data_IF_373659302985
#
_entry.id   IF_373659302985
#
_cell.length_a   1.000
_cell.length_b   1.000
_cell.length_c   1.000
_cell.angle_alpha   90.00
_cell.angle_beta   90.00
_cell.angle_gamma   90.00
#
_symmetry.space_group_name_H-M   'P 1'
#
loop_
_entity.id
_entity.type
_entity.pdbx_description
1 polymer ?
#
# COMPACT_ATOMS: atom_id res chain seq x y z
N UNK A 1 -11.14 -11.50 26.71
CA UNK A 1 -11.80 -11.93 26.13
C UNK A 1 -12.89 -12.02 25.27
N UNK A 2 -13.25 -11.83 24.10
CA UNK A 2 -14.23 -11.45 23.11
C UNK A 2 -14.88 -12.91 22.79
N UNK A 3 -16.07 -12.99 22.58
CA UNK A 3 -16.74 -14.10 21.86
C UNK A 3 -17.47 -12.61 20.34
N UNK A 4 -17.27 -13.07 19.67
CA UNK A 4 -17.55 -12.21 18.80
C UNK A 4 -18.52 -13.19 17.51
N UNK A 5 -20.04 -12.44 17.44
CA UNK A 5 -21.03 -13.01 16.38
C UNK A 5 -20.40 -13.06 15.07
N UNK A 6 -20.67 -13.84 14.42
CA UNK A 6 -20.13 -14.55 13.32
C UNK A 6 -20.59 -13.63 12.13
N UNK A 7 -21.73 -13.22 12.50
CA UNK A 7 -22.92 -11.85 11.30
C UNK A 7 -22.36 -10.73 11.96
N UNK A 8 -21.62 -10.18 13.11
CA UNK A 8 -21.44 -8.71 13.12
C UNK A 8 -20.58 -8.16 13.17
N UNK A 9 -19.15 -9.40 13.59
CA UNK A 9 -18.22 -9.13 13.43
C UNK A 9 -16.84 -9.91 12.30
N UNK A 10 -18.20 -10.24 10.78
CA UNK A 10 -17.51 -10.64 9.62
C UNK A 10 -17.08 -12.29 9.81
N UNK A 11 -17.29 -12.92 10.15
CA UNK A 11 -17.04 -14.70 9.86
C UNK A 11 -18.38 -15.20 9.42
N UNK A 12 -19.76 -14.73 8.81
CA UNK A 12 -20.35 -15.77 8.59
C UNK A 12 -20.27 -15.52 7.23
N UNK A 13 -19.46 -14.61 6.24
CA UNK A 13 -19.56 -14.90 4.59
C UNK A 13 -18.74 -16.12 4.72
N UNK A 14 -17.49 -16.29 5.47
CA UNK A 14 -16.55 -17.09 5.28
C UNK A 14 -17.08 -18.73 5.67
N UNK A 15 -17.74 -18.87 6.66
CA UNK A 15 -18.86 -19.53 6.71
C UNK A 15 -20.17 -20.38 5.77
N UNK A 16 -20.36 -19.16 4.90
CA UNK A 16 -21.15 -19.48 3.91
C UNK A 16 -20.13 -19.86 2.39
N UNK A 17 -18.63 -20.02 2.52
CA UNK A 17 -18.32 -20.48 1.43
C UNK A 17 -18.44 -19.21 0.56
N UNK A 18 -18.62 -17.69 0.92
CA UNK A 18 -18.43 -16.68 -0.09
C UNK A 18 -17.14 -15.73 -0.19
N UNK A 19 -17.08 -15.19 -1.23
CA UNK A 19 -15.58 -14.61 -1.76
C UNK A 19 -15.12 -13.59 -0.43
N UNK A 20 -16.08 -12.98 -0.37
CA UNK A 20 -16.08 -11.46 0.49
C UNK A 20 -17.35 -11.15 1.13
N UNK A 21 -17.40 -10.17 2.27
CA UNK A 21 -18.62 -9.78 2.77
C UNK A 21 -19.42 -9.40 1.96
N UNK A 22 -18.99 -8.26 0.60
CA UNK A 22 -20.04 -7.84 -0.36
C UNK A 22 -21.20 -8.68 -0.92
N UNK A 23 -20.14 -10.27 -1.27
CA UNK A 23 -21.15 -11.26 -1.12
C UNK A 23 -22.21 -11.98 -0.52
N UNK A 24 -21.67 -12.13 0.27
CA UNK A 24 -23.20 -11.93 1.72
C UNK A 24 -24.10 -10.88 1.60
N UNK A 25 -24.70 -10.19 0.84
CA UNK A 25 -25.42 -9.03 0.75
C UNK A 25 -25.97 -8.71 -0.87
N UNK A 26 -24.96 -9.46 -1.33
CA UNK A 26 -25.17 -9.20 -3.15
C UNK A 26 -27.04 -8.45 -3.53
N UNK A 27 -27.74 -9.73 -2.81
CA UNK A 27 -29.17 -9.79 -3.15
C UNK A 27 -29.87 -8.72 -2.06
N UNK A 28 -29.77 -8.14 -0.99
CA UNK A 28 -29.97 -7.55 -0.04
C UNK A 28 -29.76 -5.85 -0.58
N UNK A 29 -31.40 -5.51 -0.25
CA UNK A 29 -31.55 -4.07 -0.40
C UNK A 29 -30.73 -2.93 0.39
N UNK A 30 -30.37 -3.86 1.49
CA UNK A 30 -29.58 -2.72 2.28
C UNK A 30 -28.38 -2.84 2.59
N UNK A 31 -27.18 -3.20 1.70
CA UNK A 31 -26.57 -4.07 1.83
C UNK A 31 -25.09 -2.92 2.07
N UNK A 32 -25.42 -2.42 1.68
CA UNK A 32 -24.37 -0.57 1.87
C UNK A 32 -24.07 -0.34 3.44
N UNK A 33 -25.43 -0.38 4.29
CA UNK A 33 -25.63 -0.18 4.91
C UNK A 33 -24.94 -1.70 6.14
N UNK A 34 -24.99 -2.56 6.04
CA UNK A 34 -24.55 -3.82 6.20
C UNK A 34 -23.24 -4.04 6.09
N UNK A 35 -23.03 -3.83 5.15
CA UNK A 35 -20.97 -3.75 4.84
C UNK A 35 -20.62 -3.16 5.52
N UNK A 36 -21.00 -1.93 5.69
CA UNK A 36 -20.48 -0.47 6.51
C UNK A 36 -20.09 -0.74 8.12
N UNK A 37 -21.96 -1.27 8.46
CA UNK A 37 -21.99 -1.86 10.52
C UNK A 37 -20.79 -2.90 10.11
N UNK A 38 -20.56 -3.53 9.46
CA UNK A 38 -19.60 -4.96 10.05
C UNK A 38 -18.04 -4.91 9.65
N UNK A 39 -18.25 -4.15 8.94
CA UNK A 39 -16.59 -2.91 8.92
C UNK A 39 -15.97 -2.28 9.42
N UNK A 40 -17.09 -1.14 9.91
CA UNK A 40 -17.04 -0.70 11.25
C UNK A 40 -16.38 -1.05 12.46
N UNK A 41 -17.35 -2.51 12.67
CA UNK A 41 -17.14 -3.60 13.76
C UNK A 41 -15.89 -4.20 14.01
N UNK A 42 -15.90 -4.33 12.57
CA UNK A 42 -13.94 -5.36 12.03
C UNK A 42 -13.17 -4.17 12.71
N UNK A 43 -13.25 -2.71 12.18
CA UNK A 43 -12.29 -1.85 12.35
C UNK A 43 -12.09 -1.66 14.00
N UNK A 44 -13.30 -1.47 14.43
CA UNK A 44 -13.42 -1.65 15.92
C UNK A 44 -12.98 -2.56 16.97
N UNK A 45 -12.76 -3.63 16.46
CA UNK A 45 -12.05 -4.88 16.86
C UNK A 45 -10.76 -4.99 16.84
N UNK A 46 -10.08 -4.71 15.87
CA UNK A 46 -8.69 -4.84 15.81
C UNK A 46 -8.08 -3.15 16.56
N UNK A 47 -9.17 -2.55 16.38
CA UNK A 47 -8.73 -1.17 17.15
C UNK A 47 -8.70 -1.77 18.72
N UNK A 48 -9.78 -2.21 19.24
CA UNK A 48 -9.87 -2.36 21.19
C UNK A 48 -8.82 -3.24 21.06
N UNK A 49 -8.17 -4.86 20.43
CA UNK A 49 -7.19 -5.19 20.25
C UNK A 49 -6.23 -4.76 20.29
N UNK A 50 -5.76 -3.73 19.64
CA UNK A 50 -4.27 -3.38 19.64
C UNK A 50 -4.23 -2.00 21.08
N UNK A 51 -5.57 -1.17 21.19
CA UNK A 51 -5.29 -0.73 22.45
C UNK A 51 -4.96 -1.63 23.95
N UNK A 52 -5.76 -3.28 23.86
CA UNK A 52 -5.49 -3.74 25.00
C UNK A 52 -3.98 -4.27 25.20
N UNK A 53 -3.87 -5.04 24.09
CA UNK A 53 -2.62 -5.40 24.05
C UNK A 53 -1.63 -3.92 24.49
N UNK A 54 -1.24 -3.12 23.71
CA UNK A 54 -0.38 -1.79 24.10
C UNK A 54 -0.19 -1.71 26.24
N UNK A 55 -1.68 -1.96 26.54
CA UNK A 55 -1.37 -1.86 28.45
C UNK A 55 -1.08 -3.21 28.96
N UNK A 56 -0.63 -4.06 28.09
CA UNK A 56 -0.32 -5.49 28.56
C UNK A 56 -1.29 -6.58 28.62
N UNK A 57 -2.15 -6.59 27.71
CA UNK A 57 -3.43 -7.30 28.19
C UNK A 57 -3.06 -8.27 26.83
N UNK A 58 -3.37 -9.87 27.43
CA UNK A 58 -3.32 -10.69 26.18
C UNK A 58 -4.90 -10.75 26.23
N UNK A 59 -5.52 -10.84 24.64
CA UNK A 59 -6.28 -10.72 24.18
C UNK A 59 -6.92 -11.71 23.12
N UNK A 60 -7.58 -12.60 23.72
CA UNK A 60 -8.15 -13.66 23.39
C UNK A 60 -9.61 -13.27 22.25
N UNK A 61 -9.88 -14.08 21.18
CA UNK A 61 -11.02 -13.10 20.79
C UNK A 61 -11.29 -14.29 20.27
N UNK A 62 -12.51 -15.09 20.08
CA UNK A 62 -13.17 -16.68 19.75
C UNK A 62 -14.62 -16.27 18.68
N UNK A 63 -14.84 -16.95 17.71
CA UNK A 63 -16.23 -17.04 17.09
C UNK A 63 -17.59 -17.51 17.74
N UNK A 64 -18.35 -16.90 17.76
CA UNK A 64 -19.62 -17.63 18.10
C UNK A 64 -20.05 -19.33 18.18
N UNK A 65 -19.29 -19.48 16.10
CA UNK A 65 -20.23 -20.66 15.79
C UNK A 65 -18.69 -21.59 16.40
N UNK A 66 -17.22 -21.13 16.65
CA UNK A 66 -16.07 -22.12 16.85
C UNK A 66 -16.65 -22.76 18.78
N UNK A 67 -17.27 -21.59 19.26
CA UNK A 67 -17.38 -21.67 20.64
C UNK A 67 -19.04 -23.01 20.66
N UNK A 68 -19.81 -22.51 19.58
CA UNK A 68 -21.18 -23.26 19.31
C UNK A 68 -20.49 -25.05 19.57
N UNK A 69 -20.17 -25.45 18.54
CA UNK A 69 -19.39 -26.41 17.59
C UNK A 69 -18.18 -27.00 18.82
N UNK A 70 -18.13 -26.04 19.53
CA UNK A 70 -16.42 -27.02 20.36
C UNK A 70 -16.01 -25.97 21.48
N UNK A 71 -17.32 -26.11 22.29
CA UNK A 71 -16.99 -25.33 23.29
C UNK A 71 -15.88 -25.32 23.94
N UNK A 72 -15.41 -27.12 24.25
CA UNK A 72 -14.38 -27.41 24.86
C UNK A 72 -13.00 -27.13 24.75
N UNK A 73 -12.94 -26.66 23.27
CA UNK A 73 -11.54 -26.23 22.85
C UNK A 73 -11.72 -24.79 23.40
N UNK A 74 -12.49 -24.17 23.42
CA UNK A 74 -12.39 -22.55 23.66
C UNK A 74 -12.17 -22.40 25.45
N UNK A 75 -12.59 -23.46 26.21
CA UNK A 75 -13.00 -23.71 27.68
C UNK A 75 -11.13 -24.06 28.10
N UNK A 76 -10.75 -25.17 26.67
CA UNK A 76 -9.21 -25.28 27.02
C UNK A 76 -8.42 -24.10 26.73
N UNK A 77 -8.46 -23.21 25.86
CA UNK A 77 -7.70 -22.12 25.48
C UNK A 77 -7.90 -21.01 26.98
N UNK A 78 -8.76 -20.68 27.49
CA UNK A 78 -9.07 -20.26 28.42
C UNK A 78 -8.45 -20.38 29.31
N UNK A 79 -8.70 -22.09 29.82
CA UNK A 79 -7.62 -22.50 30.92
C UNK A 79 -6.51 -22.30 31.17
N UNK A 80 -6.05 -22.95 29.90
CA UNK A 80 -4.30 -22.98 29.59
C UNK A 80 -3.87 -21.14 29.30
N UNK A 81 -4.44 -20.33 28.90
CA UNK A 81 -4.44 -18.96 29.25
C UNK A 81 -4.00 -18.60 30.61
N UNK A 82 -4.49 -19.15 31.91
CA UNK A 82 -4.62 -18.62 32.91
C UNK A 82 -3.52 -19.71 33.73
N UNK A 83 -3.37 -20.86 33.39
CA UNK A 83 -2.53 -21.89 34.20
C UNK A 83 -1.27 -21.44 33.70
N UNK A 84 -0.78 -21.65 32.31
CA UNK A 84 0.16 -20.93 32.20
C UNK A 84 0.59 -19.03 32.08
N UNK A 85 1.54 -18.79 32.83
CA UNK A 85 1.64 -17.51 32.03
C UNK A 85 1.56 -17.57 30.36
N UNK A 86 1.32 -17.44 29.99
CA UNK A 86 1.10 -17.74 28.48
C UNK A 86 1.84 -16.30 28.40
N UNK A 87 3.08 -16.54 27.96
CA UNK A 87 3.99 -15.78 26.50
C UNK A 87 3.22 -16.40 25.83
N UNK A 88 2.51 -15.95 25.00
CA UNK A 88 2.22 -16.31 23.67
C UNK A 88 3.58 -16.86 23.30
N UNK A 89 3.15 -18.04 22.89
CA UNK A 89 4.29 -18.46 22.08
C UNK A 89 5.36 -17.63 21.04
N UNK A 90 6.56 -17.37 20.85
CA UNK A 90 6.83 -16.08 20.23
C UNK A 90 6.20 -16.03 19.61
N UNK A 91 5.51 -16.82 18.00
CA UNK A 91 5.00 -16.64 16.89
C UNK A 91 3.47 -16.34 17.39
N UNK A 92 3.10 -16.70 18.36
CA UNK A 92 1.27 -16.01 18.25
C UNK A 92 1.67 -14.50 19.24
N UNK A 93 2.83 -14.37 20.22
CA UNK A 93 2.83 -12.74 20.33
C UNK A 93 3.31 -12.28 19.35
N UNK A 94 4.20 -12.35 18.57
CA UNK A 94 4.69 -11.90 17.10
C UNK A 94 3.63 -11.67 16.17
N UNK A 95 2.83 -12.32 16.48
CA UNK A 95 1.56 -12.18 15.02
C UNK A 95 0.68 -11.11 15.63
N UNK A 96 0.07 -11.30 17.33
CA UNK A 96 -0.37 -9.79 17.98
C UNK A 96 -0.45 -9.29 18.07
N UNK A 97 0.91 -8.13 17.88
CA UNK A 97 1.54 -7.41 18.52
C UNK A 97 1.34 -6.61 16.75
N UNK A 98 1.20 -7.12 16.08
CA UNK A 98 0.71 -5.95 14.73
C UNK A 98 2.16 -5.59 14.31
N UNK A 99 3.10 -5.69 14.12
CA UNK A 99 4.40 -5.00 14.41
C UNK A 99 4.97 -5.35 12.67
N UNK A 100 5.77 -4.32 12.84
CA UNK A 100 6.54 -3.96 11.09
C UNK A 100 7.82 -3.49 10.95
N UNK A 101 8.28 -4.06 9.97
CA UNK A 101 9.54 -3.40 9.37
C UNK A 101 9.94 -3.12 8.69
N UNK A 102 9.91 -1.78 8.15
CA UNK A 102 9.80 -1.20 7.02
C UNK A 102 10.91 -0.74 6.51
N UNK A 103 11.04 -1.48 5.10
CA UNK A 103 12.44 -1.24 4.36
C UNK A 103 11.88 -0.11 3.32
N UNK A 104 12.68 0.85 2.59
CA UNK A 104 12.74 1.72 2.24
C UNK A 104 11.33 2.64 2.35
N UNK A 105 11.54 3.10 3.37
CA UNK A 105 10.60 4.09 4.48
C UNK A 105 9.94 4.99 3.86
N UNK A 106 11.09 5.66 3.20
CA UNK A 106 10.77 7.22 2.30
C UNK A 106 10.87 7.97 3.39
N UNK A 107 9.40 9.04 3.25
CA UNK A 107 8.85 9.66 4.22
C UNK A 107 8.24 9.21 5.18
N UNK A 108 7.77 7.52 4.92
CA UNK A 108 6.77 6.96 5.90
C UNK A 108 5.10 7.18 5.74
N UNK A 109 5.46 7.53 4.22
CA UNK A 109 3.78 6.93 3.98
C UNK A 109 2.65 5.93 4.15
N UNK A 110 3.71 4.78 3.73
CA UNK A 110 3.88 3.42 4.46
C UNK A 110 3.26 2.92 5.41
N UNK A 111 4.10 3.17 6.84
CA UNK A 111 3.63 3.47 8.36
C UNK A 111 2.37 4.35 8.14
N UNK A 112 1.83 5.31 7.69
CA UNK A 112 1.09 6.23 8.12
C UNK A 112 -0.20 5.47 8.12
N UNK A 113 -0.41 5.08 6.65
CA UNK A 113 -1.46 3.50 6.52
C UNK A 113 -1.65 2.61 7.11
N UNK A 114 -0.53 1.67 7.62
CA UNK A 114 -0.37 0.81 8.38
C UNK A 114 -0.97 1.40 9.84
N UNK A 115 -0.35 2.13 10.42
CA UNK A 115 -0.59 2.40 11.79
C UNK A 115 -2.37 3.05 12.14
N UNK A 116 -2.66 3.81 10.48
CA UNK A 116 -4.75 3.78 10.11
C UNK A 116 -4.89 2.36 11.18
N UNK A 117 -4.42 1.49 10.45
CA UNK A 117 -4.80 0.07 10.46
C UNK A 117 -4.45 -0.95 11.75
N UNK A 118 -4.07 0.01 12.70
CA UNK A 118 -3.35 -0.58 14.16
C UNK A 118 -1.95 -1.55 14.40
N UNK A 119 -0.99 -1.06 13.39
CA UNK A 119 -0.16 -1.75 13.17
C UNK A 119 0.99 -0.84 13.87
N UNK A 120 2.18 -1.54 14.21
CA UNK A 120 2.99 -0.51 14.91
C UNK A 120 4.69 -0.67 14.12
N UNK A 121 4.81 0.03 13.54
CA UNK A 121 6.97 -0.04 13.55
C UNK A 121 7.29 -0.20 14.54
N UNK A 122 8.19 -0.96 13.95
CA UNK A 122 9.52 -1.36 14.67
C UNK A 122 11.15 -1.38 14.00
N UNK A 123 10.83 -0.84 13.02
CA UNK A 123 12.50 -0.69 12.41
C UNK A 123 11.60 -0.46 11.19
N UNK A 124 12.52 0.85 10.77
CA UNK A 124 12.75 1.73 9.54
C UNK A 124 13.71 1.61 8.76
N UNK A 125 13.51 1.57 7.45
CA UNK A 125 15.28 1.99 6.53
C UNK A 125 14.79 2.52 5.51
N UNK A 126 15.65 3.53 4.91
CA UNK A 126 16.07 4.07 4.21
C UNK A 126 17.64 4.63 3.96
N UNK A 127 18.24 4.69 2.59
CA UNK A 127 19.64 5.78 2.56
C UNK A 127 19.33 6.94 2.40
N UNK A 128 18.41 7.65 1.64
CA UNK A 128 17.98 9.32 1.63
C UNK A 128 17.97 9.99 2.73
N UNK A 129 19.07 11.02 3.10
CA UNK A 129 19.12 11.64 4.05
C UNK A 129 17.76 12.79 3.94
N UNK A 130 17.68 13.36 3.00
CA UNK A 130 16.33 14.11 3.05
C UNK A 130 15.04 13.67 3.28
N UNK A 131 14.59 12.30 2.90
CA UNK A 131 13.53 11.07 3.46
C UNK A 131 13.19 10.49 4.73
N UNK A 132 14.53 10.68 5.75
CA UNK A 132 14.77 10.67 6.69
C UNK A 132 14.08 12.07 7.53
N UNK A 133 14.73 13.03 7.27
CA UNK A 133 14.42 14.53 7.91
C UNK A 133 12.87 14.48 7.60
N UNK A 134 12.05 14.09 6.46
CA UNK A 134 10.76 14.42 6.27
C UNK A 134 10.34 13.28 7.49
N UNK A 135 10.68 12.12 7.41
CA UNK A 135 10.10 10.77 8.48
C UNK A 135 10.18 11.21 9.82
N UNK A 136 11.43 11.77 10.08
CA UNK A 136 11.48 12.52 11.55
C UNK A 136 10.29 14.07 11.77
N UNK A 137 10.23 14.44 10.66
CA UNK A 137 9.38 15.54 11.18
C UNK A 137 7.90 15.24 11.36
N UNK A 138 7.21 14.14 10.55
CA UNK A 138 6.08 13.33 11.07
C UNK A 138 6.15 12.08 12.27
N UNK A 139 7.18 11.80 12.40
CA UNK A 139 6.95 10.65 13.14
C UNK A 139 7.99 11.38 14.25
N UNK A 140 7.57 11.61 15.86
CA UNK A 140 8.24 11.94 16.92
C UNK A 140 9.00 11.01 17.78
N UNK A 141 8.53 10.08 17.11
CA UNK A 141 9.67 8.76 17.92
C UNK A 141 10.51 7.94 16.91
N UNK A 142 10.07 8.29 15.91
CA UNK A 142 11.59 7.69 14.64
C UNK A 142 12.96 7.36 15.14
N UNK A 143 13.54 8.25 15.97
CA UNK A 143 14.82 8.24 16.58
C UNK A 143 14.78 6.56 17.26
N UNK A 144 13.85 6.32 17.68
CA UNK A 144 13.99 4.78 18.48
C UNK A 144 14.05 3.51 17.39
N UNK A 145 14.18 3.76 16.08
CA UNK A 145 13.85 2.76 14.98
C UNK A 145 13.77 3.06 13.54
N UNK A 146 14.35 4.62 13.37
CA UNK A 146 15.02 4.76 12.07
C UNK A 146 16.32 4.76 11.63
N UNK A 147 16.85 3.69 10.51
CA UNK A 147 17.96 3.63 10.62
C UNK A 147 18.75 3.92 9.25
N UNK A 148 18.88 4.98 9.04
CA UNK A 148 19.80 5.84 7.38
C UNK A 148 20.82 4.66 7.17
N UNK A 149 20.26 3.62 6.44
CA UNK A 149 21.96 2.81 5.68
C UNK A 149 21.24 2.41 4.37
N UNK A 150 22.24 1.95 3.45
CA UNK A 150 22.10 0.87 2.58
C UNK A 150 21.50 0.20 2.83
N UNK A 151 20.37 -0.76 2.54
CA UNK A 151 20.14 -1.88 2.62
C UNK A 151 21.18 -3.25 2.70
N UNK A 152 22.07 -3.03 1.95
CA UNK A 152 23.02 -4.15 1.60
C UNK A 152 23.57 -3.84 2.79
N UNK A 153 23.58 -3.22 3.75
CA UNK A 153 24.86 -2.68 4.79
C UNK A 153 23.87 -3.21 6.15
N UNK A 154 22.81 -3.26 5.95
CA UNK A 154 22.00 -3.30 7.26
C UNK A 154 22.37 -4.75 7.83
N UNK A 155 23.14 -4.42 9.27
CA UNK A 155 23.27 -5.28 9.91
C UNK A 155 21.91 -6.09 10.51
N UNK A 156 21.58 -7.29 10.53
CA UNK A 156 20.44 -8.11 10.82
C UNK A 156 20.42 -7.97 12.43
N UNK A 157 21.21 -7.83 13.16
CA UNK A 157 21.29 -7.54 14.61
C UNK A 157 20.24 -6.76 14.75
N UNK A 158 20.13 -5.46 14.29
CA UNK A 158 19.26 -4.20 14.72
C UNK A 158 18.18 -4.43 14.13
N UNK A 159 17.03 -5.24 13.01
CA UNK A 159 15.97 -5.43 13.03
C UNK A 159 15.73 -6.64 14.16
N UNK A 160 14.57 -5.71 14.65
CA UNK A 160 13.59 -6.52 15.29
C UNK A 160 12.71 -7.40 14.66
N UNK A 161 12.42 -8.93 15.38
CA UNK A 161 11.60 -9.96 15.04
C UNK A 161 10.38 -9.04 15.32
N UNK A 162 9.58 -9.30 13.87
CA UNK A 162 8.54 -8.13 13.52
C UNK A 162 7.61 -8.83 12.61
N UNK A 163 5.85 -8.87 12.97
CA UNK A 163 4.88 -9.43 11.98
C UNK A 163 5.05 -9.76 10.71
N UNK A 164 5.14 -8.25 10.03
CA UNK A 164 5.29 -7.73 8.91
C UNK A 164 6.60 -7.44 8.25
N UNK A 165 7.32 -7.42 7.31
CA UNK A 165 8.16 -6.80 6.61
C UNK A 165 7.64 -5.96 5.56
N UNK A 166 7.83 -4.89 5.07
CA UNK A 166 7.24 -3.96 3.96
C UNK A 166 8.56 -3.50 3.17
N UNK A 167 8.29 -3.70 1.74
CA UNK A 167 9.53 -2.73 1.15
C UNK A 167 9.19 -2.61 -0.60
N UNK A 168 9.10 -0.83 -0.29
CA UNK A 168 8.89 -0.01 -1.19
C UNK A 168 10.24 0.44 -2.38
N UNK A 169 10.61 -0.79 -2.84
CA UNK A 169 12.09 -0.94 -3.34
C UNK A 169 12.30 -0.17 -5.10
N UNK A 170 13.25 0.32 -5.56
CA UNK A 170 13.28 1.56 -6.86
C UNK A 170 13.33 -0.19 -7.90
N UNK A 171 12.28 0.44 -8.88
CA UNK A 171 12.23 -0.62 -10.20
C UNK A 171 12.90 -0.44 -11.39
N UNK A 172 14.25 0.44 -11.05
CA UNK A 172 15.41 0.42 -11.91
C UNK A 172 16.29 -0.68 -11.98
N UNK A 173 16.32 -1.43 -11.46
CA UNK A 173 17.74 -2.28 -10.93
C UNK A 173 17.51 -3.79 -10.58
N UNK A 174 16.31 -4.27 -11.01
CA UNK A 174 16.19 -5.61 -11.33
C UNK A 174 16.84 -6.33 -12.29
N UNK A 175 17.30 -5.89 -13.12
CA UNK A 175 17.95 -6.68 -14.23
C UNK A 175 19.51 -6.84 -14.45
N UNK A 176 20.11 -7.39 -13.17
CA UNK A 176 21.03 -7.44 -13.12
C UNK A 176 21.66 -8.56 -12.34
N UNK A 177 20.75 -9.53 -12.43
CA UNK A 177 20.16 -10.63 -11.48
C UNK A 177 20.63 -11.82 -12.65
N UNK A 178 20.57 -11.67 -13.93
CA UNK A 178 20.53 -12.22 -15.13
C UNK A 178 21.91 -13.46 -15.36
N UNK A 179 22.79 -12.72 -15.86
CA UNK A 179 24.51 -13.15 -15.88
C UNK A 179 24.81 -14.32 -15.34
N UNK A 180 24.28 -15.27 -15.45
CA UNK A 180 24.99 -16.88 -15.47
C UNK A 180 26.40 -16.99 -16.12
N UNK A 181 27.15 -16.85 -15.11
CA UNK A 181 28.10 -17.94 -14.79
C UNK A 181 29.33 -16.94 -14.04
N UNK A 182 30.21 -17.15 -13.02
CA UNK A 182 31.28 -17.18 -12.46
C UNK A 182 30.51 -16.14 -10.64
N UNK A 183 31.38 -17.33 -9.73
CA UNK A 183 30.90 -16.50 -8.31
C UNK A 183 31.84 -15.24 -8.22
N UNK A 184 31.16 -14.39 -7.48
CA UNK A 184 31.48 -12.62 -7.84
C UNK A 184 30.63 -11.84 -8.79
N UNK A 185 29.53 -12.60 -9.40
CA UNK A 185 28.23 -11.41 -9.51
C UNK A 185 27.87 -10.88 -8.77
N UNK A 186 27.83 -9.37 -8.16
CA UNK A 186 27.01 -8.79 -7.23
C UNK A 186 25.72 -8.47 -7.27
N UNK A 187 24.82 -9.18 -6.31
CA UNK A 187 23.37 -8.63 -6.50
C UNK A 187 22.96 -7.52 -5.95
N UNK A 188 23.18 -6.55 -7.37
CA UNK A 188 23.37 -4.97 -6.89
C UNK A 188 21.95 -4.17 -6.51
N UNK A 189 20.86 -5.30 -6.86
CA UNK A 189 19.48 -4.67 -6.61
C UNK A 189 19.22 -4.56 -5.27
N UNK A 190 18.57 -3.07 -4.89
CA UNK A 190 18.03 -2.89 -3.41
C UNK A 190 16.96 -3.85 -2.94
N UNK A 191 16.59 -4.37 -4.09
CA UNK A 191 15.10 -6.12 -3.76
C UNK A 191 16.35 -6.99 -3.25
N UNK A 192 17.57 -7.32 -3.54
CA UNK A 192 18.40 -8.63 -3.28
C UNK A 192 19.13 -7.74 -1.72
N UNK A 193 19.51 -7.06 -1.39
CA UNK A 193 19.56 -6.37 -0.42
C UNK A 193 18.71 -6.29 0.56
N UNK A 194 17.55 -6.35 0.39
CA UNK A 194 16.22 -6.64 1.39
C UNK A 194 16.19 -7.94 2.01
N UNK A 195 15.84 -8.99 -0.20
CA UNK A 195 15.99 -10.13 0.59
C UNK A 195 17.23 -11.34 0.97
N UNK A 196 18.41 -10.80 1.18
CA UNK A 196 19.77 -10.81 1.94
C UNK A 196 19.21 -10.63 3.43
N UNK A 197 19.19 -9.73 4.08
CA UNK A 197 18.20 -9.21 5.34
C UNK A 197 17.50 -10.52 6.12
N UNK A 198 16.18 -10.62 4.83
CA UNK A 198 15.33 -11.66 5.13
C UNK A 198 16.38 -13.10 5.49
N UNK A 199 17.06 -13.35 4.52
CA UNK A 199 17.97 -15.02 4.78
C UNK A 199 18.49 -15.15 5.89
N UNK A 200 19.20 -13.97 6.34
CA UNK A 200 20.33 -13.62 7.69
C UNK A 200 19.23 -13.62 9.04
N UNK A 201 17.93 -13.18 8.65
CA UNK A 201 17.20 -13.36 9.90
C UNK A 201 16.57 -14.80 10.16
N UNK A 202 16.71 -15.54 9.35
CA UNK A 202 16.40 -17.12 9.72
C UNK A 202 14.94 -17.23 9.71
N UNK A 203 15.13 -17.80 11.12
CA UNK A 203 13.96 -18.19 11.63
C UNK A 203 13.00 -16.58 12.50
N UNK A 204 13.93 -15.91 12.83
CA UNK A 204 13.43 -14.16 13.13
C UNK A 204 12.75 -13.84 11.93
N UNK A 205 12.66 -14.37 10.97
CA UNK A 205 11.89 -14.03 9.52
C UNK A 205 10.43 -13.12 9.99
N UNK A 206 9.82 -12.10 9.59
CA UNK A 206 8.42 -12.13 9.47
C UNK A 206 7.49 -13.41 9.00
N UNK A 207 6.50 -13.01 9.73
CA UNK A 207 5.72 -13.96 8.97
C UNK A 207 5.10 -13.45 7.71
N UNK A 208 5.05 -12.73 7.35
CA UNK A 208 4.45 -12.04 6.05
C UNK A 208 5.74 -10.41 5.80
N UNK A 209 5.51 -10.51 4.43
CA UNK A 209 6.03 -9.53 3.45
C UNK A 209 5.51 -8.36 2.28
N UNK A 210 5.32 -7.40 2.73
CA UNK A 210 4.21 -6.74 1.69
C UNK A 210 5.33 -5.71 0.77
N UNK A 211 5.54 -6.61 -0.84
CA UNK A 211 6.18 -5.78 -1.55
C UNK A 211 5.18 -4.66 -1.94
N UNK A 212 5.65 -3.35 -2.56
CA UNK A 212 5.09 -2.20 -3.80
C UNK A 212 6.40 -2.01 -4.79
N UNK A 213 5.55 -2.01 -5.89
CA UNK A 213 6.62 -1.54 -7.31
C UNK A 213 4.91 -1.23 -8.02
N UNK A 214 6.16 -0.36 -8.92
CA UNK A 214 5.22 -0.17 -10.53
C UNK A 214 4.64 -0.96 -11.45
N UNK A 215 3.75 -0.79 -12.40
CA UNK A 215 3.00 -1.57 -13.27
C UNK A 215 3.93 -2.30 -13.93
N UNK A 216 4.89 -1.76 -14.24
CA UNK A 216 6.01 -1.86 -15.19
C UNK A 216 6.50 -3.20 -14.69
N UNK A 217 7.05 -3.33 -13.45
CA UNK A 217 7.72 -4.55 -13.30
C UNK A 217 6.93 -6.02 -14.00
N UNK A 218 5.77 -6.04 -14.08
CA UNK A 218 4.99 -6.91 -14.51
C UNK A 218 5.11 -7.31 -15.60
N UNK A 219 5.16 -6.52 -16.57
CA UNK A 219 5.99 -6.70 -18.11
C UNK A 219 7.81 -6.81 -18.17
N UNK A 220 8.31 -6.09 -17.37
CA UNK A 220 9.71 -5.71 -17.51
C UNK A 220 10.17 -7.50 -17.86
N UNK A 221 11.38 -6.95 -18.89
CA UNK A 221 12.05 -8.55 -19.51
C UNK A 221 11.06 -9.38 -19.85
N UNK A 222 9.68 -9.14 -20.26
CA UNK A 222 8.74 -10.15 -20.70
C UNK A 222 8.16 -10.89 -19.61
N UNK A 223 8.26 -10.09 -18.72
CA UNK A 223 7.71 -10.76 -17.16
C UNK A 223 8.60 -11.55 -15.85
N UNK A 224 9.87 -12.00 -16.94
CA UNK A 224 10.74 -12.07 -16.41
C UNK A 224 11.36 -12.05 -14.67
N UNK A 225 11.19 -10.24 -14.59
CA UNK A 225 12.14 -9.93 -13.42
C UNK A 225 10.99 -9.95 -12.51
N UNK A 226 9.71 -10.05 -12.83
CA UNK A 226 8.39 -10.32 -11.82
C UNK A 226 8.63 -11.67 -11.27
N UNK A 227 8.84 -12.41 -12.13
CA UNK A 227 9.05 -14.02 -12.07
C UNK A 227 10.26 -14.59 -11.03
N UNK A 228 10.81 -13.81 -11.16
CA UNK A 228 12.18 -13.60 -10.35
C UNK A 228 11.90 -13.33 -9.11
N UNK A 229 11.51 -11.82 -8.96
CA UNK A 229 11.29 -11.88 -7.64
C UNK A 229 9.95 -12.34 -6.74
N UNK A 230 9.11 -12.65 -7.42
CA UNK A 230 7.95 -13.98 -6.93
C UNK A 230 9.08 -15.35 -6.23
N UNK A 231 9.44 -15.60 -7.29
CA UNK A 231 10.63 -16.57 -6.73
C UNK A 231 11.61 -17.05 -5.40
N UNK A 232 11.73 -15.27 -5.82
CA UNK A 232 12.84 -15.48 -4.59
C UNK A 232 11.97 -15.48 -3.51
N UNK A 233 11.25 -14.87 -3.44
CA UNK A 233 10.20 -14.89 -1.73
C UNK A 233 9.45 -16.47 -1.87
N UNK A 234 9.47 -17.03 -2.63
CA UNK A 234 9.23 -18.86 -2.74
C UNK A 234 10.43 -19.49 -1.91
N UNK A 235 11.48 -19.13 -2.64
CA UNK A 235 12.92 -19.62 -2.02
C UNK A 235 12.68 -19.22 -0.52
N UNK A 236 12.46 -18.06 -0.15
CA UNK A 236 12.48 -17.85 1.33
C UNK A 236 11.47 -18.52 2.00
N UNK A 237 10.66 -19.14 1.42
CA UNK A 237 9.72 -19.98 2.17
C UNK A 237 8.15 -19.18 2.15
N UNK A 238 8.12 -18.39 1.51
CA UNK A 238 6.97 -17.59 1.66
C UNK A 238 5.97 -17.80 0.18
N UNK A 239 4.39 -18.32 0.71
CA UNK A 239 3.47 -18.41 -0.55
C UNK A 239 3.16 -17.25 -1.08
N UNK A 240 2.63 -16.59 -2.32
CA UNK A 240 2.68 -15.18 -2.54
C UNK A 240 1.14 -15.02 -3.67
N UNK A 241 0.77 -13.91 -2.75
CA UNK A 241 -0.32 -13.07 -3.81
C UNK A 241 0.25 -11.91 -4.69
N UNK A 242 -0.51 -11.43 -5.71
CA UNK A 242 -0.37 -10.42 -6.05
C UNK A 242 -1.82 -9.59 -6.94
N UNK A 243 -1.34 -8.34 -6.63
CA UNK A 243 -2.59 -7.58 -7.03
C UNK A 243 -2.18 -6.20 -7.45
N UNK A 244 -2.98 -5.33 -8.35
CA UNK A 244 -2.44 -3.61 -8.50
C UNK A 244 -3.64 -2.57 -7.82
N UNK A 245 -3.87 -1.83 -7.00
CA UNK A 245 -4.52 -1.09 -6.70
C UNK A 245 -4.26 0.97 -7.33
N UNK A 246 -5.03 1.34 -7.76
CA UNK A 246 -5.01 2.80 -8.03
C UNK A 246 -5.79 3.45 -7.06
N UNK A 247 -4.73 4.91 -6.76
CA UNK A 247 -5.37 5.65 -5.69
C UNK A 247 -6.01 6.17 -5.85
N UNK A 248 -6.73 6.31 -7.08
CA UNK A 248 -8.01 6.77 -7.87
C UNK A 248 -9.40 6.76 -7.06
N UNK A 249 -9.66 5.37 -6.21
CA UNK A 249 -10.57 4.98 -5.95
C UNK A 249 -10.38 5.74 -4.18
N UNK A 250 -9.54 6.32 -3.68
CA UNK A 250 -9.36 6.89 -2.46
C UNK A 250 -9.38 8.25 -2.34
N UNK A 251 -8.52 9.17 -3.40
CA UNK A 251 -7.80 10.15 -3.58
C UNK A 251 -8.45 10.93 -4.51
N UNK A 252 -8.09 11.88 -5.51
CA UNK A 252 -8.29 12.44 -6.70
C UNK A 252 -6.97 11.97 -7.68
N UNK A 253 -6.34 10.82 -7.77
CA UNK A 253 -5.14 10.98 -8.35
C UNK A 253 -5.17 9.72 -9.23
N UNK A 254 -4.86 9.19 -10.58
CA UNK A 254 -4.40 7.99 -10.81
C UNK A 254 -2.67 7.51 -10.44
N UNK A 255 -2.92 6.83 -9.92
CA UNK A 255 -1.71 6.07 -9.47
C UNK A 255 -1.82 4.76 -8.90
N UNK A 256 -1.68 3.95 -10.09
CA UNK A 256 -1.62 2.30 -9.83
C UNK A 256 -0.31 2.06 -9.61
N UNK A 257 -0.56 0.86 -8.92
CA UNK A 257 0.50 0.72 -8.24
C UNK A 257 0.31 -1.33 -8.15
N UNK A 258 1.65 -2.22 -7.89
CA UNK A 258 1.21 -3.36 -8.31
C UNK A 258 1.79 -3.93 -6.47
N UNK A 259 0.91 -4.70 -5.69
CA UNK A 259 1.50 -5.02 -4.66
C UNK A 259 1.85 -6.32 -4.65
N UNK A 260 2.97 -7.07 -3.85
CA UNK A 260 2.69 -8.36 -3.68
C UNK A 260 2.46 -8.59 -1.90
N UNK A 261 1.31 -10.00 -1.35
CA UNK A 261 2.45 -10.02 -0.49
C UNK A 261 2.61 -11.92 -0.31
N UNK A 262 3.48 -11.84 0.71
CA UNK A 262 4.00 -13.36 0.58
C UNK A 262 3.51 -13.49 2.46
N UNK A 263 3.57 -14.73 2.79
CA UNK A 263 3.03 -15.46 4.02
C UNK A 263 3.79 -16.80 4.25
N UNK A 264 4.40 -16.89 5.06
CA UNK A 264 5.54 -17.85 5.67
C UNK A 264 4.47 -19.45 5.53
N UNK A 265 4.86 -19.87 4.38
CA UNK A 265 4.21 -21.62 4.59
C UNK A 265 3.95 -22.33 5.57
N UNK A 266 5.37 -22.34 6.93
CA UNK A 266 4.73 -22.68 7.81
C UNK A 266 3.70 -22.07 8.93
N UNK A 267 3.27 -21.00 8.63
CA UNK A 267 2.10 -20.07 8.98
C UNK A 267 0.68 -20.46 8.65
N UNK A 268 1.02 -21.15 7.29
CA UNK A 268 -0.54 -21.48 6.34
C UNK A 268 -0.76 -23.22 6.35
N UNK A 269 -1.52 -23.73 7.05
CA UNK A 269 -1.57 -25.10 6.53
C UNK A 269 -2.31 -25.05 5.13
N UNK A 270 -2.46 -24.13 4.38
CA UNK A 270 -3.19 -24.41 2.85
C UNK A 270 -2.12 -24.55 2.58
N UNK A 271 -0.87 -24.59 2.53
CA UNK A 271 0.64 -24.18 1.96
C UNK A 271 0.41 -25.86 0.79
N UNK A 272 -0.70 -26.73 0.81
CA UNK A 272 -0.85 -27.54 0.01
C UNK A 272 -1.90 -27.68 -1.05
N UNK A 273 -2.60 -25.97 -1.21
CA UNK A 273 -3.38 -26.23 -2.19
C UNK A 273 -2.97 -24.65 -3.07
N UNK A 274 -3.22 -25.46 -4.34
CA UNK A 274 -2.46 -24.41 -5.27
C UNK A 274 -4.11 -23.75 -5.31
N UNK A 275 -3.99 -22.33 -4.81
CA UNK A 275 -4.70 -20.93 -4.42
C UNK A 275 -4.98 -20.49 -6.39
N UNK A 276 -3.99 -20.91 -7.30
CA UNK A 276 -4.11 -19.73 -8.24
C UNK A 276 -5.37 -20.15 -9.53
N UNK A 277 -5.96 -21.36 -9.09
CA UNK A 277 -7.10 -21.19 -9.66
C UNK A 277 -8.44 -19.97 -9.08
N UNK A 278 -8.16 -19.77 -8.02
CA UNK A 278 -8.92 -18.38 -7.29
C UNK A 278 -8.91 -17.08 -8.02
N UNK A 279 -7.71 -16.95 -8.80
CA UNK A 279 -7.38 -15.99 -9.62
C UNK A 279 -7.98 -15.42 -10.55
N UNK A 280 -9.06 -14.36 -10.42
CA UNK A 280 -9.85 -13.66 -11.57
C UNK A 280 -10.27 -12.49 -11.86
N UNK A 281 -10.68 -12.23 -12.73
CA UNK A 281 -10.37 -10.61 -13.36
C UNK A 281 -11.08 -9.68 -12.14
N UNK A 282 -10.85 -8.94 -12.00
CA UNK A 282 -11.76 -7.57 -10.91
C UNK A 282 -10.79 -6.38 -10.74
N UNK A 283 -11.45 -5.25 -10.18
CA UNK A 283 -11.14 -4.00 -10.33
C UNK A 283 -9.42 -4.33 -9.55
N UNK A 284 -8.82 -4.89 -8.98
CA UNK A 284 -7.52 -4.87 -8.37
C UNK A 284 -6.22 -6.33 -9.06
N UNK A 285 -7.27 -7.06 -10.30
CA UNK A 285 -6.41 -7.74 -10.62
C UNK A 285 -6.69 -7.87 -12.34
N UNK A 286 -6.31 -7.17 -13.11
CA UNK A 286 -6.45 -7.11 -14.50
C UNK A 286 -5.92 -8.30 -15.50
N UNK A 287 -6.72 -8.44 -16.66
CA UNK A 287 -6.66 -9.84 -17.46
C UNK A 287 -4.76 -10.08 -17.48
N UNK A 288 -3.86 -9.17 -17.53
CA UNK A 288 -3.00 -9.20 -17.80
C UNK A 288 -2.16 -9.87 -16.78
N UNK A 289 -2.52 -9.62 -15.26
CA UNK A 289 -2.14 -9.66 -14.25
C UNK A 289 -2.69 -11.31 -13.71
N UNK A 290 -4.04 -11.72 -14.20
CA UNK A 290 -4.46 -12.66 -13.83
C UNK A 290 -4.04 -13.91 -15.17
N UNK A 291 -3.77 -13.55 -16.76
CA UNK A 291 -2.90 -14.51 -17.30
C UNK A 291 -1.29 -14.64 -16.83
N UNK A 292 -1.08 -13.50 -15.94
CA UNK A 292 0.54 -14.14 -15.79
C UNK A 292 0.85 -14.84 -14.54
N UNK A 293 -0.29 -14.86 -13.15
CA UNK A 293 -0.71 -15.79 -12.18
C UNK A 293 -0.80 -17.11 -12.80
N UNK A 294 -1.76 -17.36 -14.12
CA UNK A 294 -2.19 -18.57 -14.67
C UNK A 294 -0.94 -19.44 -15.38
N UNK A 295 -0.51 -18.76 -15.86
CA UNK A 295 1.06 -18.94 -17.35
C UNK A 295 2.14 -19.44 -16.23
N UNK A 296 2.66 -19.10 -15.15
CA UNK A 296 3.21 -19.38 -14.10
C UNK A 296 3.07 -20.31 -12.60
N UNK A 297 2.44 -21.41 -13.19
CA UNK A 297 1.41 -22.50 -11.94
C UNK A 297 2.73 -23.56 -11.03
N UNK A 298 4.44 -22.50 -11.47
CA UNK A 298 5.50 -23.10 -10.80
C UNK A 298 5.53 -22.41 -9.52
N UNK A 299 5.19 -21.05 -9.65
CA UNK A 299 4.92 -19.94 -8.53
C UNK A 299 4.21 -20.75 -7.50
N UNK A 300 4.76 -20.47 -5.78
CA UNK A 300 3.77 -20.89 -5.00
C UNK A 300 2.80 -19.80 -4.39
N UNK A 301 1.73 -20.21 -4.98
CA UNK A 301 0.36 -18.75 -5.12
C UNK A 301 -0.59 -19.12 -3.62
N UNK A 302 -0.54 -17.94 -2.86
CA UNK A 302 -1.28 -17.80 -1.72
C UNK A 302 -2.93 -16.89 -2.41
N UNK A 303 -2.93 -17.27 -3.49
CA UNK A 303 -4.29 -15.97 -4.24
C UNK A 303 -5.67 -16.09 -3.16
N UNK A 304 -5.54 -14.57 -2.40
CA UNK A 304 -6.81 -14.40 -1.78
C UNK A 304 -7.91 -13.57 -2.60
N UNK A 305 -9.45 -14.00 -2.24
CA UNK A 305 -10.22 -13.03 -2.82
C UNK A 305 -10.37 -11.82 -1.92
N UNK A 306 -10.08 -10.70 -2.62
CA UNK A 306 -10.18 -9.42 -2.30
C UNK A 306 -11.63 -8.86 -2.67
N UNK A 307 -12.18 -7.44 -1.69
CA UNK A 307 -13.08 -6.55 -2.08
C UNK A 307 -12.79 -6.03 -3.11
N UNK A 308 -13.58 -4.96 -3.73
CA UNK A 308 -13.39 -3.87 -4.48
C UNK A 308 -13.15 -3.05 -3.85
N UNK A 309 -11.85 -2.17 -4.21
CA UNK A 309 -12.03 -0.82 -3.91
C UNK A 309 -13.24 0.32 -4.06
N UNK A 310 -13.31 1.00 -2.75
CA UNK A 310 -14.51 1.80 -2.76
C UNK A 310 -14.53 2.87 -4.21
N UNK A 311 -16.18 2.78 -4.48
CA UNK A 311 -16.21 3.94 -5.89
C UNK A 311 -15.92 5.28 -5.14
N UNK A 312 -14.61 5.97 -5.36
CA UNK A 312 -14.62 7.75 -5.35
C UNK A 312 -15.04 8.59 -5.60
N UNK A 313 -15.72 9.46 -5.34
CA UNK A 313 -16.54 10.69 -4.86
C UNK A 313 -15.50 12.47 -5.40
N UNK A 314 -13.57 11.92 -4.87
CA UNK A 314 -13.24 13.55 -4.65
C UNK A 314 -12.72 13.51 -6.26
N UNK A 315 -12.95 14.97 -6.17
CA UNK A 315 -12.53 15.60 -7.20
C UNK A 315 -11.30 16.20 -7.30
N UNK A 316 -10.12 16.97 -8.24
CA UNK A 316 -9.47 17.45 -7.71
C UNK A 316 -9.61 18.83 -7.36
N UNK A 317 -10.50 19.57 -7.69
CA UNK A 317 -10.78 20.66 -6.96
C UNK A 317 -10.94 20.46 -5.19
N UNK A 318 -11.58 19.29 -4.64
CA UNK A 318 -11.14 19.32 -2.93
C UNK A 318 -9.53 19.20 -2.71
N UNK A 319 -8.89 18.98 -3.13
CA UNK A 319 -7.50 18.59 -2.70
C UNK A 319 -6.53 20.46 -3.06
N UNK A 320 -6.86 21.48 -3.66
CA UNK A 320 -6.37 22.73 -4.42
C UNK A 320 -6.88 23.38 -3.32
N UNK A 321 -5.49 24.09 -3.24
CA UNK A 321 -5.57 25.62 -2.16
C UNK A 321 -6.36 26.57 -1.98
N UNK A 322 -7.43 26.91 -1.42
CA UNK A 322 -7.95 28.22 -1.88
C UNK A 322 -7.02 29.84 -1.50
N UNK A 323 -5.80 29.13 -2.61
CA UNK A 323 -4.84 30.54 -2.21
C UNK A 323 -5.17 31.57 -2.67
N UNK A 324 -5.50 33.08 -1.90
CA UNK A 324 -5.35 34.26 -2.48
C UNK A 324 -5.07 34.42 -3.85
N UNK A 325 -5.69 35.44 -4.84
CA UNK A 325 -5.00 35.27 -5.96
C UNK A 325 -3.63 36.04 -6.11
N UNK A 326 -3.28 36.92 -4.80
CA UNK A 326 -2.39 37.54 -4.33
C UNK A 326 -0.60 36.84 -4.14
N UNK A 327 -0.87 35.72 -4.02
CA UNK A 327 0.12 34.60 -3.81
C UNK A 327 1.07 34.53 -5.22
N UNK A 328 2.78 34.74 -5.07
CA UNK A 328 3.43 35.28 -5.88
C UNK A 328 3.60 33.68 -6.98
N UNK A 329 2.78 32.77 -6.51
CA UNK A 329 2.63 31.10 -7.23
C UNK A 329 2.44 31.03 -8.65
N UNK A 330 1.38 31.45 -9.49
CA UNK A 330 0.57 31.92 -10.52
C UNK A 330 1.86 32.22 -11.91
N UNK A 331 1.99 31.53 -12.74
CA UNK A 331 3.18 31.86 -13.63
C UNK A 331 2.59 33.23 -14.40
N UNK A 332 3.44 33.95 -14.61
CA UNK A 332 3.29 34.94 -15.70
C UNK A 332 3.20 34.80 -16.88
N UNK A 333 2.10 35.42 -17.60
CA UNK A 333 0.82 35.57 -18.90
C UNK A 333 1.88 34.25 -19.66
N UNK A 334 2.64 35.23 -19.96
CA UNK A 334 3.81 34.74 -21.34
C UNK A 334 4.31 33.15 -21.05
N UNK A 335 4.70 32.77 -19.82
CA UNK A 335 5.24 31.42 -19.23
C UNK A 335 3.93 30.37 -19.77
N UNK A 336 2.28 30.67 -19.27
CA UNK A 336 1.50 30.52 -19.03
C UNK A 336 0.79 29.96 -21.03
N UNK A 337 1.18 30.82 -21.66
CA UNK A 337 0.63 31.10 -22.91
C UNK A 337 1.76 30.01 -23.44
N UNK A 338 3.37 30.08 -23.27
CA UNK A 338 4.03 29.34 -23.54
C UNK A 338 3.67 27.83 -23.75
N UNK A 339 3.43 27.62 -22.72
CA UNK A 339 2.49 26.03 -22.40
C UNK A 339 1.78 25.80 -22.64
N UNK A 340 0.55 26.28 -22.61
CA UNK A 340 -0.60 26.40 -23.86
C UNK A 340 -0.41 26.21 -25.25
N UNK A 341 0.63 26.58 -25.90
CA UNK A 341 1.17 26.65 -26.98
C UNK A 341 1.26 25.17 -27.45
N UNK A 342 1.86 24.74 -26.49
CA UNK A 342 2.01 22.76 -26.60
C UNK A 342 1.32 22.20 -26.26
N UNK A 343 -0.11 22.31 -26.08
CA UNK A 343 -1.19 21.93 -26.42
C UNK A 343 -1.11 20.93 -27.80
N UNK A 344 -1.71 20.05 -27.91
CA UNK A 344 -2.17 19.49 -29.19
C UNK A 344 -3.86 20.13 -29.77
N UNK A 345 -4.31 20.33 -30.65
CA UNK A 345 -5.48 20.73 -31.15
C UNK A 345 -6.64 20.21 -30.01
N UNK A 346 -6.78 18.96 -29.89
CA UNK A 346 -7.88 18.21 -28.73
C UNK A 346 -7.60 18.94 -27.50
N UNK A 347 -6.40 19.12 -26.97
CA UNK A 347 -6.28 19.42 -25.59
C UNK A 347 -6.79 21.07 -25.70
N UNK A 348 -6.28 21.74 -26.41
CA UNK A 348 -6.73 23.33 -26.55
C UNK A 348 -8.11 23.22 -26.42
N UNK A 349 -8.52 22.28 -27.45
CA UNK A 349 -10.02 23.01 -27.10
C UNK A 349 -10.62 22.19 -26.38
N UNK A 350 -9.98 21.70 -25.28
CA UNK A 350 -10.69 21.41 -23.69
C UNK A 350 -10.43 22.48 -22.96
N UNK A 351 -9.31 23.23 -22.97
CA UNK A 351 -8.96 24.29 -22.07
C UNK A 351 -9.69 24.96 -22.57
N UNK A 352 -10.25 25.38 -23.92
CA UNK A 352 -11.44 26.38 -24.11
C UNK A 352 -12.73 25.95 -23.56
N UNK A 353 -13.06 25.06 -23.71
CA UNK A 353 -14.53 23.97 -22.86
C UNK A 353 -14.49 24.41 -21.37
N UNK A 354 -13.36 24.64 -20.91
CA UNK A 354 -13.17 24.80 -19.47
C UNK A 354 -13.13 26.49 -19.50
N UNK A 355 -12.62 27.39 -19.89
CA UNK A 355 -13.06 28.69 -20.47
C UNK A 355 -13.88 29.08 -20.47
N UNK A 356 -14.94 28.40 -20.82
CA UNK A 356 -16.47 28.74 -21.56
C UNK A 356 -17.41 28.76 -20.56
N UNK A 357 -16.67 28.09 -19.26
CA UNK A 357 -17.85 27.69 -18.16
C UNK A 357 -17.89 29.58 -17.24
N UNK A 358 -18.74 29.61 -16.69
CA UNK A 358 -18.64 30.75 -15.70
C UNK A 358 -18.49 30.19 -14.23
N UNK A 359 -17.84 29.08 -13.97
CA UNK A 359 -17.35 28.86 -13.06
C UNK A 359 -15.74 28.34 -12.91
N UNK A 360 -15.02 28.57 -11.68
CA UNK A 360 -13.51 27.88 -12.03
C UNK A 360 -13.73 26.57 -11.97
N UNK A 361 -12.92 25.61 -13.19
CA UNK A 361 -12.23 24.50 -12.88
C UNK A 361 -10.68 24.39 -12.65
N UNK A 362 -10.74 22.83 -12.47
CA UNK A 362 -9.06 22.83 -12.46
C UNK A 362 -8.81 21.69 -12.99
N UNK A 363 -7.71 21.56 -14.11
CA UNK A 363 -7.15 20.42 -14.75
C UNK A 363 -5.65 20.35 -14.40
N UNK A 364 -5.55 19.07 -14.63
CA UNK A 364 -3.64 18.91 -14.79
C UNK A 364 -2.81 18.74 -16.26
N UNK A 365 -2.01 19.15 -15.95
CA UNK A 365 -1.18 19.20 -17.38
C UNK A 365 0.37 18.15 -16.81
N UNK A 366 0.97 17.52 -18.28
CA UNK A 366 2.13 16.91 -17.88
C UNK A 366 3.06 17.41 -19.04
N UNK A 367 3.94 17.93 -19.28
CA UNK A 367 5.11 18.09 -20.28
C UNK A 367 5.30 16.38 -20.81
N UNK A 368 5.46 16.64 -22.22
CA UNK A 368 6.05 15.43 -22.56
C UNK A 368 7.08 15.66 -23.97
N UNK A 369 7.86 15.12 -24.02
CA UNK A 369 8.62 14.75 -25.05
C UNK A 369 8.17 13.67 -26.35
N UNK A 370 7.88 15.01 -27.88
CA UNK A 370 7.21 13.67 -28.60
C UNK A 370 8.34 14.22 -30.11
N UNK A 371 8.92 13.26 -30.65
CA UNK A 371 10.07 13.18 -31.81
C UNK A 371 10.39 14.69 -31.26
N UNK A 372 11.05 14.93 -30.25
CA UNK A 372 11.93 15.86 -30.18
C UNK A 372 11.29 16.83 -29.66
N UNK A 373 10.25 17.38 -29.92
CA UNK A 373 10.14 18.88 -29.38
C UNK A 373 8.92 18.35 -27.83
N UNK A 374 9.11 19.58 -26.74
CA UNK A 374 8.40 19.96 -25.78
C UNK A 374 6.94 19.65 -25.88
N UNK A 375 5.90 18.99 -25.84
CA UNK A 375 4.40 18.83 -26.00
C UNK A 375 3.84 18.89 -24.13
N UNK A 376 2.56 19.48 -24.25
CA UNK A 376 2.16 19.25 -23.11
C UNK A 376 0.38 18.77 -22.81
N UNK A 377 0.34 17.74 -22.09
CA UNK A 377 -0.75 16.93 -22.26
C UNK A 377 -2.04 17.55 -21.00
N UNK A 378 -3.06 17.17 -21.02
CA UNK A 378 -4.05 18.25 -20.19
C UNK A 378 -5.12 16.88 -20.00
N UNK A 379 -5.04 16.71 -18.67
CA UNK A 379 -6.15 15.67 -17.97
C UNK A 379 -7.46 17.06 -17.15
N UNK A 380 -8.42 16.80 -17.58
CA UNK A 380 -9.77 17.30 -17.17
C UNK A 380 -10.97 16.19 -16.53
N UNK A 381 -10.43 15.05 -16.11
CA UNK A 381 -11.21 14.23 -15.84
C UNK A 381 -11.57 14.25 -14.45
N UNK A 382 -11.26 15.17 -13.68
CA UNK A 382 -11.44 15.66 -12.20
C UNK A 382 -9.94 14.97 -11.32
N UNK A 383 -9.33 14.02 -11.92
CA UNK A 383 -8.18 14.12 -10.89
C UNK A 383 -6.59 14.23 -11.95
N UNK A 384 -6.06 14.16 -10.38
CA UNK A 384 -4.83 14.36 -11.36
C UNK A 384 -3.92 12.76 -11.80
N UNK A 385 -3.24 13.58 -12.63
CA UNK A 385 -1.87 11.80 -13.23
C UNK A 385 -1.52 11.52 -11.86
N UNK A 386 -0.47 10.73 -11.86
CA UNK A 386 0.24 9.97 -11.18
C UNK A 386 1.50 11.05 -10.67
N UNK A 387 1.93 11.42 -9.44
CA UNK A 387 2.90 11.94 -8.91
C UNK A 387 4.03 11.00 -9.32
N UNK A 388 5.42 11.88 -9.68
CA UNK A 388 6.67 11.79 -10.02
C UNK A 388 7.74 12.17 -9.33
N UNK A 389 9.11 11.29 -8.53
CA UNK A 389 10.16 12.30 -7.95
C UNK A 389 10.64 13.48 -9.70
N UNK A 390 10.57 14.45 -9.18
CA UNK A 390 11.02 15.60 -10.43
C UNK A 390 12.59 15.37 -10.59
N UNK A 391 12.94 14.71 -11.62
CA UNK A 391 14.46 14.30 -12.37
C UNK A 391 14.21 15.00 -13.37
N UNK A 392 13.58 16.41 -13.71
CA UNK A 392 13.30 17.58 -14.54
C UNK A 392 11.95 18.07 -15.37
N UNK A 393 11.94 19.08 -15.85
CA UNK A 393 10.86 20.14 -16.06
C UNK A 393 9.55 19.16 -16.22
N UNK A 394 9.34 18.27 -16.76
CA UNK A 394 8.93 17.03 -17.50
C UNK A 394 7.90 16.01 -16.34
N UNK A 395 8.37 15.69 -15.04
CA UNK A 395 7.92 15.28 -14.18
C UNK A 395 6.75 15.95 -13.17
N UNK A 396 7.00 17.26 -13.09
CA UNK A 396 6.23 18.32 -12.36
C UNK A 396 4.68 17.63 -12.48
N UNK A 397 3.93 17.84 -11.38
CA UNK A 397 2.77 18.17 -11.85
C UNK A 397 2.30 19.75 -11.70
N UNK A 398 1.81 20.03 -13.19
CA UNK A 398 1.28 21.42 -13.54
C UNK A 398 -0.25 21.67 -13.12
N UNK A 399 -0.85 22.38 -12.50
CA UNK A 399 -2.54 22.91 -12.59
C UNK A 399 -2.70 23.85 -12.98
N UNK A 400 -4.00 23.90 -14.02
CA UNK A 400 -4.47 24.30 -14.75
C UNK A 400 -5.45 25.21 -13.76
N UNK A 401 -5.94 25.83 -13.79
CA UNK A 401 -7.54 26.59 -13.06
C UNK A 401 -7.76 27.82 -14.93
N UNK A 402 -8.86 27.03 -14.72
CA UNK A 402 -9.42 28.25 -16.04
C UNK A 402 -11.28 28.22 -15.75
N UNK A 403 -11.64 29.24 -16.29
CA UNK A 403 -12.93 29.81 -16.42
C UNK A 403 -13.21 31.40 -16.71
N UNK A 404 -14.68 31.54 -16.56
CA UNK A 404 -14.95 33.06 -16.99
C UNK A 404 -13.91 33.76 -17.97
N UNK A 405 -13.71 32.87 -19.65
CA UNK A 405 -13.09 33.08 -20.20
C UNK A 405 -11.52 33.45 -20.18
N UNK A 406 -10.62 32.82 -19.09
CA UNK A 406 -9.45 33.12 -18.45
C UNK A 406 -8.79 31.82 -17.85
N UNK A 407 -7.29 31.76 -18.36
CA UNK A 407 -6.90 30.60 -17.37
C UNK A 407 -5.90 31.45 -16.34
N UNK A 408 -5.42 29.93 -15.64
CA UNK A 408 -4.30 30.79 -14.33
C UNK A 408 -3.32 29.20 -14.97
N UNK A 409 -1.74 29.26 -14.57
CA UNK A 409 -0.97 28.20 -14.30
C UNK A 409 -0.11 28.16 -13.30
N UNK A 410 -0.31 27.15 -12.80
CA UNK A 410 0.66 26.98 -11.82
C UNK A 410 1.53 25.92 -11.29
N UNK A 411 2.58 25.19 -10.10
CA UNK A 411 2.82 23.89 -10.28
C UNK A 411 1.85 23.68 -8.93
N UNK A 412 1.05 22.16 -8.54
CA UNK A 412 1.29 21.72 -7.77
C UNK A 412 1.59 21.89 -6.35
N UNK A 413 1.01 22.79 -5.15
CA UNK A 413 2.09 23.08 -3.85
C UNK A 413 2.29 21.54 -3.20
N UNK A 414 3.36 21.76 -2.68
CA UNK A 414 3.57 20.59 -1.48
C UNK A 414 2.37 19.86 -0.80
N UNK A 415 1.78 20.78 0.05
CA UNK A 415 0.74 20.57 0.61
C UNK A 415 -0.64 19.93 -0.25
N UNK A 416 -0.76 20.19 -1.49
CA UNK A 416 -1.69 19.70 -2.21
C UNK A 416 -1.49 18.18 -2.67
N UNK A 417 0.05 17.83 -2.93
CA UNK A 417 0.99 16.39 -3.74
C UNK A 417 0.40 16.11 -2.00
N UNK A 418 0.65 16.33 -1.02
CA UNK A 418 0.40 15.92 0.19
C UNK A 418 -0.78 15.07 0.15
N UNK A 419 -2.14 15.86 0.14
CA UNK A 419 -3.64 15.83 0.14
C UNK A 419 -3.59 14.57 -1.17
N UNK A 420 -3.17 14.61 -2.40
CA UNK A 420 -3.09 13.58 -3.54
C UNK A 420 -2.41 11.98 -2.85
N UNK A 421 -1.70 12.37 -1.80
CA UNK A 421 -1.29 10.95 -1.38
C UNK A 421 -2.34 10.59 0.16
N UNK A 422 -3.22 11.04 0.49
CA UNK A 422 -3.89 11.32 1.64
C UNK A 422 -3.44 11.27 2.76
N UNK A 423 -2.50 12.35 3.13
CA UNK A 423 -1.34 12.76 3.96
C UNK A 423 -1.58 14.46 4.20
N UNK A 424 -3.10 15.02 4.16
CA UNK A 424 -3.21 16.20 4.18
C UNK A 424 -2.17 16.87 5.90
N UNK A 425 -2.06 16.19 6.81
CA UNK A 425 -1.68 16.97 7.99
C UNK A 425 0.42 16.54 7.78
N UNK A 426 0.27 16.20 7.03
CA UNK A 426 2.06 15.94 6.70
C UNK A 426 3.08 17.22 6.90
N UNK A 427 3.64 17.32 8.17
CA UNK A 427 4.38 18.52 8.42
C UNK A 427 5.69 18.71 6.76
N UNK A 428 5.29 19.82 6.52
CA UNK A 428 6.29 20.17 5.49
C UNK A 428 7.25 21.74 5.98
N UNK A 429 8.67 21.02 6.59
CA UNK A 429 9.28 22.23 6.78
C UNK A 429 10.71 22.21 5.85
N UNK A 430 10.60 21.66 4.83
CA UNK A 430 11.68 20.82 3.73
C UNK A 430 11.39 21.82 2.54
N UNK A 431 12.50 22.24 1.47
CA UNK A 431 12.32 22.78 0.36
C UNK A 431 10.94 22.55 -0.54
N UNK A 432 10.26 23.02 -1.29
CA UNK A 432 9.42 22.69 -2.21
C UNK A 432 9.76 21.51 -3.16
N UNK A 433 10.95 21.44 -3.60
CA UNK A 433 11.66 20.33 -4.43
C UNK A 433 11.90 19.14 -3.63
N UNK A 434 12.32 18.94 -2.60
CA UNK A 434 12.63 17.83 -0.92
C UNK A 434 11.40 17.66 -0.99
N UNK A 435 10.18 18.09 -0.63
CA UNK A 435 8.67 17.70 -0.53
C UNK A 435 8.39 17.11 -1.38
N UNK A 436 8.36 17.93 -2.78
CA UNK A 436 7.52 16.85 -4.14
C UNK A 436 8.52 15.90 -4.53
N UNK A 437 9.58 15.48 -4.44
CA UNK A 437 10.30 14.41 -4.58
C UNK A 437 10.00 13.37 -3.46
N UNK A 438 9.94 13.89 -2.07
CA UNK A 438 9.45 12.87 -1.28
C UNK A 438 7.92 11.92 -1.29
N UNK A 439 6.90 13.15 -1.87
CA UNK A 439 5.38 12.67 -2.30
C UNK A 439 5.38 11.94 -3.52
N UNK A 440 6.46 11.81 -4.81
CA UNK A 440 6.34 11.72 -5.83
C UNK A 440 6.73 10.68 -5.64
N UNK A 441 7.67 10.03 -4.83
CA UNK A 441 8.24 8.34 -4.39
C UNK A 441 7.38 7.53 -3.43
N UNK A 442 6.88 8.56 -2.47
CA UNK A 442 6.13 7.58 -1.60
C UNK A 442 4.84 6.45 -2.35
N UNK A 443 4.20 5.72 -0.97
CA UNK A 443 2.93 5.13 -1.34
C UNK A 443 1.70 6.07 -1.24
N UNK A 444 0.73 5.75 -1.48
CA UNK A 444 -0.41 6.39 -0.96
C UNK A 444 -1.12 5.75 0.06
N UNK A 445 -1.77 6.61 0.96
CA UNK A 445 -1.79 6.08 2.47
C UNK A 445 -2.84 5.40 2.77
N UNK A 446 -4.45 5.89 1.91
CA UNK A 446 -5.40 4.94 2.20
C UNK A 446 -5.18 4.02 1.41
N UNK A 447 -4.23 3.40 0.17
CA UNK A 447 -3.93 2.37 -0.60
C UNK A 447 -3.62 1.36 0.90
N UNK A 448 -2.57 1.54 1.35
CA UNK A 448 -1.87 1.32 2.01
C UNK A 448 -2.96 0.57 3.31
N UNK A 449 -3.96 1.54 3.98
CA UNK A 449 -4.91 1.45 5.07
C UNK A 449 -5.80 0.10 4.55
N UNK A 450 -6.07 0.40 3.10
CA UNK A 450 -6.87 -0.56 2.48
C UNK A 450 -6.60 -1.94 2.72
N UNK A 451 -5.09 -2.02 2.19
CA UNK A 451 -4.64 -3.45 2.14
C UNK A 451 -4.56 -4.29 3.68
N UNK A 452 -4.11 -3.15 4.08
CA UNK A 452 -4.08 -3.58 5.88
C UNK A 452 -5.38 -4.02 6.46
N UNK A 453 -6.54 -3.41 5.87
CA UNK A 453 -7.87 -3.95 6.82
C UNK A 453 -8.71 -4.93 6.05
N UNK A 454 -8.38 -4.78 4.76
CA UNK A 454 -8.69 -6.28 3.55
C UNK A 454 -8.19 -7.48 3.46
N UNK A 455 -6.80 -7.20 3.78
CA UNK A 455 -5.68 -8.14 3.32
C UNK A 455 -5.17 -8.29 4.46
N UNK A 456 -3.84 -7.90 5.04
CA UNK A 456 -3.17 -8.07 6.41
C UNK A 456 -3.76 -8.41 7.98
N UNK A 457 -4.93 -7.55 7.94
CA UNK A 457 -5.86 -7.86 9.68
C UNK A 457 -6.67 -9.06 9.30
N UNK A 458 -7.00 -9.26 8.62
CA UNK A 458 -8.03 -10.35 8.35
C UNK A 458 -7.20 -11.86 8.36
N UNK A 459 -6.11 -11.14 7.92
CA UNK A 459 -4.92 -12.69 7.78
C UNK A 459 -4.26 -13.15 9.15
N UNK A 460 -3.91 -11.95 9.41
CA UNK A 460 -3.51 -12.19 11.01
C UNK A 460 -4.15 -12.87 11.84
N UNK A 461 -5.48 -12.41 12.10
CA UNK A 461 -7.13 -12.96 13.08
C UNK A 461 -6.79 -14.12 12.44
N UNK A 462 -6.99 -14.50 11.17
CA UNK A 462 -7.16 -16.41 10.64
C UNK A 462 -6.06 -16.78 11.33
N UNK A 463 -4.48 -16.09 11.60
CA UNK A 463 -3.18 -16.96 12.02
C UNK A 463 -3.36 -17.10 13.23
N UNK A 464 -3.49 -16.04 14.06
CA UNK A 464 -3.12 -16.19 15.71
C UNK A 464 -4.61 -17.37 16.19
N UNK A 465 -5.79 -17.33 15.32
CA UNK A 465 -6.85 -18.17 15.88
C UNK A 465 -6.28 -19.58 15.61
N UNK A 466 -5.75 -20.06 14.36
CA UNK A 466 -4.90 -21.12 14.34
C UNK A 466 -3.73 -21.72 15.39
N UNK A 467 -3.09 -20.90 15.76
CA UNK A 467 -2.15 -20.77 16.14
C UNK A 467 -2.82 -21.37 17.37
N UNK A 468 -3.67 -20.41 18.33
CA UNK A 468 -4.12 -20.79 19.44
C UNK A 468 -5.30 -22.27 18.98
N UNK A 469 -5.46 -22.44 17.91
CA UNK A 469 -6.45 -24.44 18.28
C UNK A 469 -5.65 -25.57 18.08
N UNK A 470 -4.34 -24.89 17.50
CA UNK A 470 -3.35 -26.27 16.96
C UNK A 470 -2.25 -26.66 18.51
N UNK A 471 -2.77 -25.80 19.38
CA UNK A 471 -2.03 -25.93 20.91
C UNK A 471 -2.91 -26.97 21.79
#
# INVERSE_FOLDING_TARGET
MFVDGDYWHGNQWELRGKRCLEEQFHLSTNAGYWIRKIRTNMKRDARQTSELAKTGWSVLRFWESDLQDHMENGVAQVLESLTSPIEAGPEAKMLGDMTVAEFFAGIGLMRLGLERAGWAVRFANDIDPNKEKMYHAQFPDSDLHFHLEDVHLIDVAVVPQTTLATASFPCNDLSLAGARDGLEGSESSAFWGFTRVLRELGNHRPAMVLLENVPGLLTSHGGEDFKSVLGELNALGYLVDTFMIDAKYFVPQSRLRLFVVGVQSAVVAEANMKTSSLAQESAIRSNALVRFIKHNPQIDWLIRPLPDPPVSTHQLASVIEDTPDSLTDWWPQDRADYLVSQLSPSHRQRLNGMMDQSAWSFATAFRRTRKGASTAELRTDGIAGCLRTPRGGSARQILIKAGFGQYQVRLLSPRECARLMGADDFPIDVSVNQALFGFGDAVCVPVIEWIALNYLNPLVNKLLRRHLQSQ
#
